data_IF_125092324507
#
_entry.id   IF_125092324507
#
_cell.length_a   1.000
_cell.length_b   1.000
_cell.length_c   1.000
_cell.angle_alpha   90.00
_cell.angle_beta   90.00
_cell.angle_gamma   90.00
#
_symmetry.space_group_name_H-M   'P 1'
#
loop_
_entity.id
_entity.type
_entity.pdbx_description
1 polymer ?
#
# COMPACT_ATOMS: atom_id res chain seq x y z
N UNK A 1 -17.59 -0.32 59.19
CA UNK A 1 -16.34 -0.30 58.10
C UNK A 1 -15.92 -1.25 57.71
N UNK A 2 -15.53 -2.57 58.04
CA UNK A 2 -14.92 -4.17 57.10
C UNK A 2 -15.73 -4.43 56.48
N UNK A 3 -17.46 -3.67 56.26
CA UNK A 3 -17.78 -4.32 55.12
C UNK A 3 -17.53 -3.03 53.89
N UNK A 4 -17.45 -2.30 54.06
CA UNK A 4 -17.34 -0.47 53.23
C UNK A 4 -16.06 -1.29 52.38
N UNK A 5 -15.08 -1.48 53.60
CA UNK A 5 -13.64 -2.01 52.88
C UNK A 5 -13.56 -2.75 51.81
N UNK A 6 -13.87 -4.20 52.08
CA UNK A 6 -14.29 -5.32 51.38
C UNK A 6 -15.23 -4.95 49.83
N UNK A 7 -16.29 -3.83 49.68
CA UNK A 7 -16.71 -3.40 48.79
C UNK A 7 -15.90 -2.45 47.77
N UNK A 8 -15.17 -1.55 48.51
CA UNK A 8 -13.87 -1.10 47.67
C UNK A 8 -12.90 -1.96 46.97
N UNK A 9 -12.41 -3.14 47.70
CA UNK A 9 -11.54 -3.91 47.19
C UNK A 9 -12.21 -4.55 46.08
N UNK A 10 -13.62 -4.82 46.08
CA UNK A 10 -13.84 -5.94 45.30
C UNK A 10 -14.24 -4.68 43.60
N UNK A 11 -14.74 -3.49 43.82
CA UNK A 11 -14.46 -2.62 42.79
C UNK A 11 -13.23 -2.33 41.83
N UNK A 12 -12.33 -2.14 43.10
CA UNK A 12 -10.95 -1.87 42.71
C UNK A 12 -10.67 -2.39 41.66
N UNK A 13 -10.77 -4.35 41.99
CA UNK A 13 -10.28 -5.50 41.68
C UNK A 13 -11.63 -5.58 40.12
N UNK A 14 -12.08 -5.67 40.20
CA UNK A 14 -13.28 -5.77 38.92
C UNK A 14 -13.08 -4.51 37.78
N UNK A 15 -12.54 -3.22 38.41
CA UNK A 15 -12.05 -1.90 37.46
C UNK A 15 -10.68 -2.37 36.96
N UNK A 16 -9.27 -2.96 37.76
CA UNK A 16 -8.86 -3.47 37.03
C UNK A 16 -8.70 -4.73 36.00
N UNK A 17 -9.37 -5.45 36.08
CA UNK A 17 -9.89 -7.10 35.43
C UNK A 17 -10.41 -5.97 34.31
N UNK A 18 -11.16 -5.23 34.21
CA UNK A 18 -11.88 -4.42 32.67
C UNK A 18 -10.55 -3.68 31.96
N UNK A 19 -9.70 -3.05 32.82
CA UNK A 19 -8.70 -2.47 32.16
C UNK A 19 -7.19 -3.63 31.28
N UNK A 20 -7.48 -4.55 32.19
CA UNK A 20 -6.20 -5.35 31.68
C UNK A 20 -7.26 -5.98 30.05
N UNK A 21 -8.78 -6.43 30.35
CA UNK A 21 -9.36 -6.82 29.17
C UNK A 21 -9.09 -5.65 28.28
N UNK A 22 -8.91 -4.70 28.15
CA UNK A 22 -9.18 -3.33 27.07
C UNK A 22 -8.05 -3.33 27.26
N UNK A 23 -6.68 -3.67 27.41
CA UNK A 23 -5.29 -3.31 27.04
C UNK A 23 -5.41 -5.21 26.37
N UNK A 24 -5.34 -6.05 26.31
CA UNK A 24 -5.52 -6.94 25.35
C UNK A 24 -6.14 -6.89 24.46
N UNK A 25 -7.27 -6.62 24.26
CA UNK A 25 -8.32 -6.31 23.24
C UNK A 25 -7.50 -5.12 22.14
N UNK A 26 -6.98 -3.98 22.61
CA UNK A 26 -6.32 -3.18 21.73
C UNK A 26 -5.02 -3.63 21.47
N UNK A 27 -3.88 -4.31 21.99
CA UNK A 27 -3.27 -4.96 21.40
C UNK A 27 -3.13 -6.25 20.29
N UNK A 28 -4.18 -6.64 20.54
CA UNK A 28 -4.55 -7.53 19.67
C UNK A 28 -4.99 -7.01 18.50
N UNK A 29 -5.87 -6.18 18.61
CA UNK A 29 -6.47 -5.24 17.30
C UNK A 29 -5.09 -4.70 16.45
N UNK A 30 -4.22 -4.06 17.40
CA UNK A 30 -2.97 -3.52 16.71
C UNK A 30 -2.18 -4.24 16.19
N UNK A 31 -1.68 -5.68 16.68
CA UNK A 31 -1.19 -6.81 15.82
C UNK A 31 -2.16 -7.02 14.81
N UNK A 32 -3.26 -7.29 14.72
CA UNK A 32 -4.51 -8.00 13.15
C UNK A 32 -3.69 -6.73 11.90
N UNK A 33 -4.54 -5.49 12.57
CA UNK A 33 -3.70 -4.21 11.99
C UNK A 33 -2.71 -4.56 11.22
N UNK A 34 -1.48 -4.41 11.89
CA UNK A 34 -0.24 -4.31 11.50
C UNK A 34 0.08 -5.36 10.48
N UNK A 35 -0.46 -6.70 10.93
CA UNK A 35 -0.24 -8.07 9.82
C UNK A 35 -0.81 -7.81 8.56
N UNK A 36 -2.00 -7.40 8.32
CA UNK A 36 -2.83 -7.15 7.38
C UNK A 36 -1.72 -6.31 6.78
N UNK A 37 -1.56 -4.89 7.14
CA UNK A 37 -0.74 -4.00 6.42
C UNK A 37 0.36 -4.06 5.53
N UNK A 38 1.50 -5.36 6.52
CA UNK A 38 2.91 -5.81 6.12
C UNK A 38 2.35 -6.92 4.65
N UNK A 39 1.28 -7.92 5.22
CA UNK A 39 0.68 -8.58 4.38
C UNK A 39 0.42 -7.83 2.72
N UNK A 40 -0.56 -6.85 2.73
CA UNK A 40 -0.86 -5.47 1.67
C UNK A 40 0.40 -5.28 1.10
N UNK A 41 1.36 -4.97 1.56
CA UNK A 41 2.83 -4.57 0.97
C UNK A 41 3.31 -5.29 0.32
N UNK A 42 3.42 -6.45 1.16
CA UNK A 42 4.20 -8.11 0.58
C UNK A 42 3.17 -8.37 -0.99
N UNK A 43 1.99 -8.16 -0.54
CA UNK A 43 0.98 -8.43 -2.10
C UNK A 43 1.33 -7.89 -3.38
N UNK A 44 1.65 -6.18 -3.15
CA UNK A 44 2.13 -4.75 -3.89
C UNK A 44 3.07 -5.68 -4.90
N UNK A 45 4.71 -5.93 -3.47
CA UNK A 45 5.78 -6.92 -4.20
C UNK A 45 5.55 -7.76 -5.17
N UNK A 46 4.61 -9.17 -4.55
CA UNK A 46 4.61 -9.92 -5.21
C UNK A 46 3.86 -9.58 -6.65
N UNK A 47 2.57 -8.94 -6.99
CA UNK A 47 2.30 -9.12 -8.26
C UNK A 47 2.86 -7.70 -9.22
N UNK A 48 3.78 -7.05 -8.65
CA UNK A 48 4.91 -6.37 -9.57
C UNK A 48 6.24 -7.53 -9.91
N UNK A 49 6.10 -8.54 -9.40
CA UNK A 49 7.23 -9.49 -10.34
C UNK A 49 6.11 -10.69 -10.52
N UNK A 50 4.99 -10.84 -10.32
CA UNK A 50 3.94 -11.59 -11.31
C UNK A 50 3.80 -10.83 -12.91
N UNK A 51 3.21 -9.63 -12.71
CA UNK A 51 3.14 -8.26 -14.09
C UNK A 51 4.70 -8.52 -14.74
N UNK A 52 5.84 -8.69 -14.13
CA UNK A 52 7.03 -9.05 -14.55
C UNK A 52 7.65 -10.30 -15.38
N UNK A 53 6.81 -11.23 -14.85
CA UNK A 53 7.31 -12.53 -14.96
C UNK A 53 6.05 -12.90 -16.15
N UNK A 54 5.03 -12.50 -16.39
CA UNK A 54 3.85 -12.35 -17.44
C UNK A 54 4.81 -11.87 -18.31
N UNK A 55 4.81 -10.44 -18.33
CA UNK A 55 5.57 -9.88 -19.39
C UNK A 55 6.68 -10.65 -20.22
N UNK A 56 7.66 -11.16 -19.33
CA UNK A 56 8.54 -12.13 -19.85
C UNK A 56 8.29 -13.25 -20.65
N UNK A 57 7.14 -13.50 -20.03
CA UNK A 57 6.48 -15.28 -20.89
C UNK A 57 6.15 -14.90 -22.56
N UNK A 58 5.43 -13.80 -22.10
CA UNK A 58 4.35 -12.75 -23.66
C UNK A 58 5.56 -12.65 -24.36
N UNK A 59 6.51 -11.87 -24.23
CA UNK A 59 7.48 -11.33 -25.12
C UNK A 59 9.10 -12.30 -25.41
N UNK A 60 9.06 -13.05 -24.61
CA UNK A 60 10.60 -14.03 -24.88
C UNK A 60 11.75 -12.79 -25.07
N UNK A 61 11.82 -11.81 -24.09
CA UNK A 61 12.70 -10.62 -23.79
C UNK A 61 14.11 -11.52 -24.40
N UNK A 62 14.44 -11.12 -25.26
CA UNK A 62 16.36 -11.42 -25.12
C UNK A 62 16.91 -11.01 -23.85
N UNK A 63 17.64 -11.55 -23.59
CA UNK A 63 18.47 -11.46 -21.80
C UNK A 63 19.23 -9.93 -21.79
N UNK A 64 19.96 -9.96 -22.97
CA UNK A 64 20.44 -8.18 -22.78
C UNK A 64 19.64 -6.61 -23.45
N UNK A 65 18.07 -7.83 -23.10
CA UNK A 65 17.27 -6.15 -22.90
C UNK A 65 16.04 -6.10 -21.37
N UNK A 66 16.22 -7.54 -20.74
CA UNK A 66 15.06 -7.75 -20.11
C UNK A 66 15.27 -6.36 -18.99
N UNK A 67 16.69 -6.16 -18.65
CA UNK A 67 17.00 -5.40 -17.27
C UNK A 67 16.55 -3.58 -17.56
N UNK A 68 16.52 -3.43 -18.92
CA UNK A 68 15.96 -1.82 -19.56
C UNK A 68 14.87 -2.10 -19.64
N UNK A 69 14.01 -3.15 -19.97
CA UNK A 69 12.87 -3.32 -20.02
C UNK A 69 11.61 -3.13 -18.58
N UNK A 70 12.60 -3.98 -17.43
CA UNK A 70 12.12 -4.52 -16.10
C UNK A 70 12.54 -2.63 -15.32
N UNK A 71 13.28 -1.64 -16.21
CA UNK A 71 13.36 -0.47 -15.27
C UNK A 71 12.33 0.61 -16.21
N UNK A 72 11.94 0.65 -17.35
CA UNK A 72 10.85 0.90 -18.11
C UNK A 72 9.38 0.62 -17.52
N UNK A 73 9.40 -0.40 -17.45
CA UNK A 73 8.33 -1.43 -16.23
C UNK A 73 8.42 -0.74 -15.11
N UNK A 74 8.71 -0.66 -14.50
CA UNK A 74 9.03 0.05 -13.13
C UNK A 74 8.50 1.17 -12.72
N UNK A 75 9.37 1.88 -13.96
CA UNK A 75 8.97 3.27 -14.13
C UNK A 75 7.59 3.91 -14.40
N UNK A 76 6.71 2.91 -15.07
CA UNK A 76 5.10 3.10 -15.84
C UNK A 76 4.91 2.77 -14.47
N UNK A 77 5.11 1.67 -13.50
CA UNK A 77 4.07 1.42 -12.45
C UNK A 77 4.05 2.48 -11.62
N UNK A 78 5.41 2.90 -11.22
CA UNK A 78 5.44 4.25 -10.72
C UNK A 78 4.63 5.02 -10.74
N UNK A 79 4.25 5.38 -12.07
CA UNK A 79 3.42 6.80 -12.08
C UNK A 79 4.98 7.87 -12.91
N UNK A 80 5.87 7.79 -13.03
CA UNK A 80 7.26 8.29 -13.27
C UNK A 80 7.65 8.79 -14.98
N UNK A 81 6.63 7.61 -15.05
CA UNK A 81 6.12 7.64 -16.63
C UNK A 81 4.79 8.52 -17.16
N UNK A 82 4.40 9.64 -17.08
CA UNK A 82 3.77 10.13 -17.38
C UNK A 82 2.43 9.38 -18.23
N UNK A 83 1.49 8.81 -17.85
CA UNK A 83 1.09 7.86 -18.79
C UNK A 83 0.82 7.79 -19.81
N UNK A 84 1.98 8.15 -20.55
CA UNK A 84 2.49 8.41 -21.82
C UNK A 84 2.84 6.99 -22.55
N UNK A 85 1.18 6.51 -23.34
CA UNK A 85 1.46 4.96 -24.11
C UNK A 85 2.54 5.15 -24.61
N UNK A 86 2.44 6.33 -25.92
CA UNK A 86 3.69 6.67 -26.83
C UNK A 86 5.20 5.96 -26.53
N UNK A 87 5.64 6.53 -25.14
CA UNK A 87 6.86 6.46 -24.69
C UNK A 87 6.92 4.76 -24.22
N UNK A 88 5.76 4.24 -23.53
CA UNK A 88 5.95 3.04 -23.53
C UNK A 88 6.47 2.13 -24.94
N UNK A 89 5.28 2.71 -25.78
CA UNK A 89 5.65 2.01 -27.26
C UNK A 89 6.73 1.99 -27.91
N UNK A 90 7.51 3.18 -27.75
CA UNK A 90 8.50 3.63 -28.54
C UNK A 90 9.54 2.71 -27.28
N UNK A 91 9.99 2.52 -26.29
CA UNK A 91 10.78 1.87 -25.83
C UNK A 91 10.37 0.79 -25.69
N UNK A 92 9.98 -0.10 -25.96
CA UNK A 92 9.12 -1.08 -26.16
C UNK A 92 9.38 -1.74 -27.85
N UNK A 93 9.46 -0.56 -28.46
CA UNK A 93 9.84 -1.72 -29.93
C UNK A 93 11.56 -1.11 -30.06
N UNK A 94 12.34 -0.20 -28.67
CA UNK A 94 13.63 -0.40 -29.03
C UNK A 94 14.02 -1.34 -28.44
N UNK A 95 14.02 -1.33 -27.72
CA UNK A 95 13.85 -3.30 -26.92
C UNK A 95 13.35 -4.33 -27.33
N UNK A 96 12.70 -4.36 -28.33
CA UNK A 96 12.30 -5.65 -29.57
C UNK A 96 12.40 -5.52 -30.61
N UNK A 97 13.51 -5.37 -31.28
CA UNK A 97 12.91 -5.16 -32.46
C UNK A 97 12.18 -5.72 -33.62
N UNK A 98 11.71 -6.97 -33.07
CA UNK A 98 10.74 -7.79 -33.60
C UNK A 98 9.18 -7.89 -33.11
N UNK A 99 9.27 -7.07 -32.81
CA UNK A 99 7.85 -6.13 -32.07
C UNK A 99 6.88 -6.24 -33.18
N UNK A 100 5.57 -6.80 -32.69
CA UNK A 100 4.51 -6.86 -33.16
C UNK A 100 3.07 -6.31 -32.53
N UNK A 101 2.40 -5.25 -33.57
CA UNK A 101 0.96 -5.10 -32.87
C UNK A 101 0.16 -5.28 -31.61
N UNK A 102 0.37 -6.97 -31.63
CA UNK A 102 -0.78 -8.12 -31.04
C UNK A 102 0.20 -7.86 -29.94
N UNK A 103 1.53 -8.22 -29.52
CA UNK A 103 2.62 -8.50 -28.49
C UNK A 103 1.84 -7.19 -27.42
N UNK A 104 2.25 -6.13 -28.41
CA UNK A 104 2.07 -4.68 -27.45
C UNK A 104 0.93 -4.50 -26.94
N UNK A 105 -0.18 -5.39 -27.09
CA UNK A 105 -1.79 -4.72 -26.50
C UNK A 105 -1.62 -5.76 -25.62
N UNK A 106 -1.03 -6.87 -26.06
CA UNK A 106 -1.23 -7.69 -24.43
C UNK A 106 -0.42 -7.49 -23.56
N UNK A 107 0.78 -6.96 -23.76
CA UNK A 107 2.19 -6.15 -22.59
C UNK A 107 1.10 -4.68 -22.10
N UNK A 108 0.50 -4.31 -23.15
CA UNK A 108 -0.24 -3.01 -22.43
C UNK A 108 -1.40 -3.91 -21.54
N UNK A 109 -2.08 -4.48 -21.68
CA UNK A 109 -3.26 -4.87 -21.01
C UNK A 109 -2.94 -5.19 -19.84
N UNK A 110 -1.78 -6.20 -19.85
CA UNK A 110 -0.82 -6.84 -18.67
C UNK A 110 -0.53 -5.55 -17.39
N UNK A 111 0.06 -4.63 -18.10
CA UNK A 111 0.57 -3.40 -17.49
C UNK A 111 -0.48 -2.82 -16.85
N UNK A 112 -1.80 -2.12 -17.77
CA UNK A 112 -2.96 -1.83 -16.91
C UNK A 112 -3.87 -2.41 -16.38
N UNK A 113 -3.61 -3.85 -15.90
CA UNK A 113 -4.24 -4.62 -15.09
C UNK A 113 -3.63 -4.86 -13.66
N UNK A 114 -2.11 -4.84 -14.05
CA UNK A 114 -1.42 -4.63 -12.97
C UNK A 114 -1.34 -3.38 -11.93
N UNK A 115 -1.40 -2.35 -12.79
CA UNK A 115 -1.55 -0.94 -12.23
C UNK A 115 -2.91 -0.75 -11.52
N UNK A 116 -4.02 -1.44 -11.71
CA UNK A 116 -5.18 -1.17 -11.35
C UNK A 116 -5.23 -2.06 -9.70
N UNK A 117 -4.73 -3.37 -9.73
CA UNK A 117 -4.51 -3.65 -8.65
C UNK A 117 -3.42 -3.02 -7.68
N UNK A 118 -2.37 -2.88 -8.32
CA UNK A 118 -1.24 -2.01 -7.21
C UNK A 118 -2.41 -0.50 -6.62
N UNK A 119 -2.93 -0.18 -7.38
CA UNK A 119 -3.66 1.09 -7.07
C UNK A 119 -4.98 0.28 -6.03
N UNK A 120 -5.60 -0.23 -6.38
CA UNK A 120 -6.55 -1.12 -5.59
C UNK A 120 -6.02 -1.54 -3.55
N UNK A 121 -4.75 -2.45 -4.08
CA UNK A 121 -3.99 -2.38 -2.77
C UNK A 121 -3.65 -1.01 -2.01
N UNK A 122 -3.04 -0.26 -2.92
CA UNK A 122 -2.35 0.86 -2.50
C UNK A 122 -4.10 2.06 -1.47
N UNK A 123 -5.04 1.60 -1.89
CA UNK A 123 -6.28 2.39 -1.06
C UNK A 123 -6.89 1.75 -0.24
N UNK A 124 -6.74 -0.26 -0.05
CA UNK A 124 -6.38 -1.13 1.41
C UNK A 124 -5.78 -0.61 2.18
N UNK A 125 -4.23 -0.57 1.73
CA UNK A 125 -3.20 -0.28 2.81
C UNK A 125 -3.24 1.49 3.51
N UNK A 126 -4.05 2.50 2.95
CA UNK A 126 -4.22 3.65 3.49
C UNK A 126 -5.77 3.00 4.34
N UNK A 127 -6.68 2.88 3.78
CA UNK A 127 -7.69 2.35 4.64
C UNK A 127 -7.34 1.51 6.40
N UNK A 128 -6.71 0.59 6.09
CA UNK A 128 -6.00 -0.17 7.40
C UNK A 128 -5.33 0.58 8.53
N UNK A 129 -3.98 1.44 7.34
CA UNK A 129 -2.90 2.75 7.97
C UNK A 129 -4.28 3.38 9.30
N UNK A 130 -5.12 4.08 8.22
CA UNK A 130 -6.26 5.04 8.76
C UNK A 130 -6.85 4.31 10.20
N UNK A 131 -7.00 2.56 10.16
CA UNK A 131 -8.10 2.15 10.75
C UNK A 131 -7.48 2.67 12.24
N UNK A 132 -5.62 1.68 12.11
CA UNK A 132 -5.18 1.57 12.80
C UNK A 132 -4.68 3.09 13.70
N UNK A 133 -4.82 3.89 12.70
CA UNK A 133 -4.54 5.57 13.47
C UNK A 133 -5.34 6.36 14.07
N UNK A 134 -6.65 5.68 13.57
CA UNK A 134 -7.84 6.21 14.78
C UNK A 134 -8.27 5.43 15.90
N UNK A 135 -7.78 4.06 15.76
CA UNK A 135 -7.96 3.17 16.96
C UNK A 135 -6.91 3.73 18.28
N UNK A 136 -5.62 4.30 17.87
CA UNK A 136 -4.50 4.91 18.68
C UNK A 136 -5.22 6.11 19.13
N UNK A 137 -5.57 7.49 18.38
CA UNK A 137 -6.10 8.31 18.48
C UNK A 137 -7.41 8.47 19.58
N UNK A 138 -8.41 7.62 19.30
CA UNK A 138 -10.15 8.03 20.40
C UNK A 138 -9.59 7.39 21.57
N UNK A 139 -10.19 8.44 22.04
CA UNK A 139 -10.23 8.12 23.78
C UNK A 139 -11.45 7.26 24.49
N UNK A 140 -10.82 6.34 25.29
CA UNK A 140 -10.07 6.06 25.97
C UNK A 140 -8.61 5.21 25.74
N UNK A 141 -8.57 4.86 24.10
CA UNK A 141 -8.37 4.21 23.81
C UNK A 141 -6.10 4.83 24.06
N UNK A 142 -5.99 6.36 23.20
CA UNK A 142 -4.88 6.88 23.61
C UNK A 142 -4.39 7.03 24.08
N UNK A 143 -4.67 6.81 25.65
CA UNK A 143 -4.44 6.85 26.96
C UNK A 143 -3.07 4.90 27.73
N UNK A 144 -4.50 3.96 26.47
CA UNK A 144 -3.77 3.26 26.69
C UNK A 144 -2.87 2.26 25.68
N UNK A 145 -3.01 2.70 24.56
CA UNK A 145 -1.71 2.76 23.57
C UNK A 145 -0.75 3.25 23.49
N UNK A 146 -0.56 4.76 24.33
CA UNK A 146 0.33 5.42 25.09
C UNK A 146 1.05 4.06 26.14
N UNK A 147 0.37 3.63 27.01
CA UNK A 147 1.08 2.72 27.94
C UNK A 147 1.83 1.36 27.51
N UNK A 148 1.07 1.27 26.10
CA UNK A 148 1.84 -0.01 25.21
C UNK A 148 2.66 0.26 24.23
N UNK A 149 3.39 0.84 24.18
CA UNK A 149 3.68 2.08 23.16
C UNK A 149 3.69 1.55 21.93
N UNK A 150 2.25 1.77 22.02
CA UNK A 150 1.30 1.73 19.94
C UNK A 150 1.71 3.01 19.42
N UNK A 151 2.16 2.77 18.11
CA UNK A 151 2.76 4.54 17.27
C UNK A 151 1.67 4.07 16.47
N UNK A 152 1.51 5.21 15.67
CA UNK A 152 1.26 5.80 14.42
C UNK A 152 1.75 4.78 13.24
N UNK A 153 0.95 4.30 12.26
CA UNK A 153 1.71 3.59 11.01
C UNK A 153 1.61 4.74 9.93
N UNK A 154 2.56 4.83 9.25
CA UNK A 154 2.72 6.05 7.95
C UNK A 154 2.28 5.15 6.87
N UNK A 155 1.72 5.22 6.15
CA UNK A 155 2.05 3.98 4.60
C UNK A 155 2.37 5.65 3.72
N UNK A 156 3.93 5.52 3.19
CA UNK A 156 3.85 6.55 2.14
C UNK A 156 3.35 5.84 0.44
N UNK A 157 2.46 6.61 0.42
CA UNK A 157 1.62 6.61 -1.12
C UNK A 157 2.69 7.20 -2.41
N UNK A 158 2.37 5.72 -3.11
CA UNK A 158 3.33 5.92 -4.44
C UNK A 158 2.74 6.69 -5.08
N UNK A 159 2.74 8.26 -5.66
CA UNK A 159 2.36 9.30 -6.39
C UNK A 159 3.19 9.42 -7.74
N UNK A 160 2.17 9.38 -9.03
CA UNK A 160 3.26 10.28 -9.32
C UNK A 160 4.01 11.66 -9.39
N UNK A 161 4.92 12.27 -9.87
CA UNK A 161 5.47 13.50 -9.47
C UNK A 161 4.03 14.61 -10.10
N UNK A 162 3.92 14.01 -10.95
CA UNK A 162 2.37 15.50 -11.95
C UNK A 162 1.80 15.06 -10.86
N UNK A 163 0.91 14.27 -10.02
CA UNK A 163 0.35 14.06 -8.86
C UNK A 163 0.50 15.04 -7.81
N UNK A 164 1.70 14.21 -6.96
CA UNK A 164 2.39 15.64 -5.77
C UNK A 164 2.80 16.95 -6.42
N UNK A 165 2.87 17.08 -7.41
CA UNK A 165 3.35 18.61 -7.97
C UNK A 165 1.46 19.42 -8.01
N UNK A 166 0.48 18.83 -8.73
CA UNK A 166 -0.69 19.13 -8.53
C UNK A 166 -1.63 19.23 -6.90
N UNK A 167 -0.92 18.62 -6.09
CA UNK A 167 -1.48 18.73 -4.81
C UNK A 167 -0.05 19.81 -3.98
N UNK A 168 0.81 19.98 -4.05
CA UNK A 168 1.60 21.33 -3.67
C UNK A 168 0.92 22.58 -4.37
N UNK A 169 0.84 22.81 -5.33
CA UNK A 169 0.22 23.73 -6.29
C UNK A 169 -0.91 23.98 -5.97
N UNK A 170 -2.20 22.95 -5.84
CA UNK A 170 -3.34 23.07 -5.69
C UNK A 170 -3.76 23.01 -7.48
N UNK A 171 -3.10 23.21 -8.38
CA UNK A 171 -3.13 23.50 -10.06
C UNK A 171 -3.16 22.31 -10.65
N UNK A 172 -3.95 22.01 -11.28
CA UNK A 172 -4.28 20.62 -12.40
C UNK A 172 -3.31 21.41 -13.80
N UNK A 173 -2.73 20.69 -13.90
CA UNK A 173 -2.10 20.37 -15.26
C UNK A 173 -2.88 20.26 -16.55
N UNK A 174 -3.25 21.00 -17.18
CA UNK A 174 -4.32 20.51 -18.25
C UNK A 174 -3.44 19.54 -19.06
N UNK A 175 -4.45 17.87 -19.25
CA UNK A 175 -3.63 17.16 -20.23
C UNK A 175 -4.55 17.55 -21.80
N UNK A 176 -3.02 17.82 -22.29
CA UNK A 176 -3.08 18.10 -23.64
C UNK A 176 -3.20 16.50 -24.50
N UNK A 177 -4.39 16.18 -24.93
CA UNK A 177 -4.81 15.24 -25.43
C UNK A 177 -4.25 15.44 -27.15
#
# INVERSE_FOLDING_TARGET
>A
MKEFFIGFITIVVIMGLCIAGKCVNLYNTHVDLKTQIEAKQKDNEANFDLMWKKINQTVQVADKYKDGLKEVLAAYVDGRAKGDSNLLMDWTKEAVPSFDSSIYKQINNIIVGSRDDFYKNQKILLDLSRQHNQMIQKFPNNIFCSWLNIKEIEIKVVTSTATQQTFETGVEDNIKL
#
